data_IF_612651126167
#
_entry.id   IF_612651126167
#
_cell.length_a   1.000
_cell.length_b   1.000
_cell.length_c   1.000
_cell.angle_alpha   90.00
_cell.angle_beta   90.00
_cell.angle_gamma   90.00
#
_symmetry.space_group_name_H-M   'P 1'
#
loop_
_entity.id
_entity.type
_entity.pdbx_description
1 polymer ?
#
# COMPACT_ATOMS: atom_id res chain seq x y z
N UNK A 1 -4.47 -10.68 4.91
CA UNK A 1 -3.85 -11.70 5.14
C UNK A 1 -2.43 -11.30 5.40
N UNK A 2 -2.00 -11.85 6.95
CA UNK A 2 -0.65 -11.36 6.78
C UNK A 2 0.48 -12.34 6.78
N UNK A 3 1.10 -11.81 5.93
CA UNK A 3 2.07 -13.09 5.08
C UNK A 3 3.45 -13.27 6.45
N UNK A 4 3.21 -14.37 7.19
CA UNK A 4 3.82 -14.16 8.06
C UNK A 4 5.64 -14.23 7.26
N UNK A 5 6.81 -13.65 7.55
CA UNK A 5 7.99 -14.22 7.81
C UNK A 5 9.02 -13.39 8.61
N UNK A 6 9.87 -14.59 9.09
CA UNK A 6 10.68 -14.40 10.35
C UNK A 6 11.34 -12.71 10.28
N UNK A 7 11.51 -11.94 9.65
CA UNK A 7 12.33 -11.07 9.38
C UNK A 7 11.00 -9.89 9.08
N UNK A 8 9.88 -10.01 9.06
CA UNK A 8 8.77 -9.11 8.67
C UNK A 8 9.11 -8.04 7.44
N UNK A 9 9.78 -8.94 7.04
CA UNK A 9 10.54 -7.65 5.24
C UNK A 9 9.47 -8.09 4.16
N UNK A 10 8.67 -7.04 4.31
CA UNK A 10 8.17 -6.78 2.80
C UNK A 10 8.79 -6.57 1.44
N UNK A 11 8.51 -7.56 0.62
CA UNK A 11 8.83 -7.16 -0.57
C UNK A 11 8.83 -7.26 -1.89
N UNK A 12 8.91 -7.48 -3.17
CA UNK A 12 8.46 -6.74 -4.15
C UNK A 12 7.42 -8.03 -4.48
N UNK A 13 7.68 -9.38 -4.25
CA UNK A 13 6.74 -10.65 -4.75
C UNK A 13 5.58 -10.45 -3.73
N UNK A 14 5.59 -10.24 -2.54
CA UNK A 14 4.56 -9.90 -1.40
C UNK A 14 3.72 -9.14 -1.74
N UNK A 15 4.08 -7.78 -2.19
CA UNK A 15 3.40 -6.63 -2.52
C UNK A 15 2.42 -6.98 -4.07
N UNK A 16 3.22 -7.76 -4.75
CA UNK A 16 2.47 -8.08 -6.25
C UNK A 16 1.49 -9.08 -5.68
N UNK A 17 1.65 -9.91 -4.80
CA UNK A 17 0.68 -10.77 -4.78
C UNK A 17 -0.28 -10.11 -4.00
N UNK A 18 0.18 -9.44 -2.92
CA UNK A 18 -0.93 -8.49 -2.51
C UNK A 18 -2.24 -7.47 -3.18
N UNK A 19 -1.24 -7.14 -4.42
CA UNK A 19 -2.08 -6.00 -5.51
C UNK A 19 -2.85 -7.62 -6.04
N UNK A 20 -2.57 -8.31 -6.28
CA UNK A 20 -3.34 -9.13 -7.24
C UNK A 20 -4.25 -9.83 -6.79
N UNK A 21 -3.99 -10.86 -5.22
CA UNK A 21 -5.27 -11.46 -4.35
C UNK A 21 -5.88 -11.13 -3.48
N UNK A 22 -5.64 -9.96 -2.99
CA UNK A 22 -6.16 -8.47 -1.97
C UNK A 22 -6.95 -7.53 -2.56
N UNK A 23 -6.05 -6.87 -2.38
CA UNK A 23 -6.38 -5.23 -3.02
C UNK A 23 -7.22 -5.16 -4.71
N UNK A 24 -6.89 -6.07 -5.86
CA UNK A 24 -7.96 -5.69 -6.81
C UNK A 24 -9.34 -6.40 -6.51
N UNK A 25 -9.60 -8.08 -5.65
CA UNK A 25 -10.78 -7.71 -5.30
C UNK A 25 -11.45 -7.22 -4.67
N UNK A 26 -10.71 -6.68 -3.47
CA UNK A 26 -11.78 -5.65 -2.57
C UNK A 26 -12.37 -4.70 -2.99
N UNK A 27 -12.10 -3.87 -4.61
CA UNK A 27 -11.94 -2.94 -4.91
C UNK A 27 -13.11 -2.98 -5.49
N UNK A 28 -14.18 -1.96 -5.80
CA UNK A 28 -15.04 -2.08 -7.09
C UNK A 28 -14.92 -1.26 -8.00
N UNK A 29 -15.47 -1.60 -9.17
CA UNK A 29 -15.15 -1.02 -10.90
C UNK A 29 -14.87 -0.01 -11.46
N UNK A 30 -14.53 1.17 -10.62
CA UNK A 30 -13.98 2.21 -10.86
C UNK A 30 -12.62 2.79 -11.05
N UNK A 31 -12.17 3.51 -11.62
CA UNK A 31 -10.32 3.78 -11.45
C UNK A 31 -10.12 4.52 -10.07
N UNK A 32 -8.97 4.30 -9.82
CA UNK A 32 -8.52 4.48 -8.12
C UNK A 32 -7.29 4.79 -7.91
N UNK A 33 -7.74 5.99 -7.16
CA UNK A 33 -6.06 6.37 -6.97
C UNK A 33 -5.97 5.80 -5.39
N UNK A 34 -4.42 5.25 -5.18
CA UNK A 34 -4.02 4.43 -4.48
C UNK A 34 -3.06 5.18 -3.46
N UNK A 35 -3.43 6.18 -2.18
CA UNK A 35 -2.21 6.83 -1.52
C UNK A 35 -1.19 5.76 -0.85
N UNK A 36 0.14 5.41 -1.03
CA UNK A 36 0.91 4.65 -0.32
C UNK A 36 2.05 5.52 0.13
N UNK A 37 3.28 4.90 1.30
CA UNK A 37 4.09 4.85 1.58
C UNK A 37 5.46 5.03 0.96
N UNK A 38 6.54 5.88 0.55
CA UNK A 38 7.31 5.79 -0.27
C UNK A 38 8.24 5.18 0.20
N UNK A 39 8.11 3.46 0.22
CA UNK A 39 9.15 2.84 0.83
C UNK A 39 9.56 1.91 -0.47
N UNK A 40 10.98 1.52 -0.63
CA UNK A 40 12.11 1.27 -1.65
C UNK A 40 11.72 -0.25 -2.53
N UNK A 41 10.54 -0.86 -1.83
CA UNK A 41 9.94 -2.45 -2.66
C UNK A 41 8.39 -1.53 -3.60
N UNK A 42 7.94 -0.55 -2.90
CA UNK A 42 6.48 0.43 -3.81
C UNK A 42 6.99 1.02 -4.62
N UNK A 43 8.28 0.97 -5.23
CA UNK A 43 8.43 1.77 -5.92
C UNK A 43 9.23 1.11 -7.09
N UNK A 44 8.96 -0.11 -7.14
CA UNK A 44 9.90 -1.01 -8.64
C UNK A 44 8.85 -1.15 -9.63
N UNK A 45 9.96 -1.26 -10.31
CA UNK A 45 9.20 -1.08 -12.25
C UNK A 45 7.72 -1.97 -11.89
N UNK A 46 8.16 -3.56 -11.68
CA UNK A 46 7.20 -4.30 -11.46
C UNK A 46 5.93 -4.31 -10.55
N UNK A 47 6.18 -3.76 -9.67
CA UNK A 47 4.98 -2.83 -8.58
C UNK A 47 3.92 -1.94 -9.20
N UNK A 48 4.71 -0.78 -9.69
CA UNK A 48 4.01 0.01 -11.05
C UNK A 48 3.48 -0.52 -11.84
N UNK A 49 3.77 -1.49 -12.60
CA UNK A 49 3.46 -2.59 -13.89
C UNK A 49 2.07 -3.12 -13.55
N UNK A 50 2.17 -3.84 -12.19
CA UNK A 50 1.13 -4.78 -11.33
C UNK A 50 -0.04 -3.48 -11.13
N UNK A 51 0.13 -2.80 -11.05
CA UNK A 51 -0.62 -1.25 -10.71
C UNK A 51 -1.29 -0.70 -12.07
N UNK A 52 -0.80 -0.28 -12.52
CA UNK A 52 -1.10 0.20 -13.94
C UNK A 52 -2.21 -1.06 -14.56
N UNK A 53 -1.81 -2.32 -14.57
CA UNK A 53 -2.28 -3.35 -15.40
C UNK A 53 -3.60 -3.40 -14.84
N UNK A 54 -4.09 -2.89 -13.62
CA UNK A 54 -5.41 -3.14 -12.90
C UNK A 54 -6.45 -1.38 -12.41
N UNK A 55 -5.77 -0.67 -13.94
CA UNK A 55 -6.34 1.28 -13.34
C UNK A 55 -5.93 1.50 -12.68
N UNK A 56 -4.79 0.89 -11.48
CA UNK A 56 -4.88 2.11 -9.99
C UNK A 56 -3.60 2.79 -10.48
N UNK A 57 -3.85 3.98 -9.92
CA UNK A 57 -2.67 5.39 -9.77
C UNK A 57 -2.38 5.16 -8.58
N UNK A 58 -0.93 5.19 -8.41
CA UNK A 58 -0.55 4.63 -7.03
C UNK A 58 -0.21 6.39 -6.83
N UNK A 59 -0.39 6.88 -5.45
CA UNK A 59 0.08 8.59 -5.30
C UNK A 59 1.49 8.11 -4.09
N UNK A 60 2.68 8.08 -4.20
CA UNK A 60 3.42 8.00 -3.60
C UNK A 60 3.44 9.40 -2.51
N UNK A 61 3.27 9.22 -0.97
CA UNK A 61 3.59 10.19 0.00
C UNK A 61 4.76 10.52 0.01
N UNK A 62 4.90 11.86 0.03
CA UNK A 62 6.72 12.32 0.43
C UNK A 62 6.99 12.10 1.44
N UNK A 63 8.74 11.44 1.29
CA UNK A 63 9.04 11.24 2.91
C UNK A 63 8.97 12.61 3.99
N UNK A 64 8.65 11.84 5.12
CA UNK A 64 9.09 12.64 6.20
C UNK A 64 7.02 13.48 6.07
N UNK A 65 5.84 13.00 5.10
CA UNK A 65 4.47 13.62 5.28
C UNK A 65 3.55 12.66 5.36
N UNK A 66 4.39 11.09 5.63
CA UNK A 66 3.62 10.09 6.01
C UNK A 66 2.17 10.54 7.09
N UNK A 67 2.94 11.25 8.68
CA UNK A 67 1.93 11.69 9.41
C UNK A 67 1.31 12.95 9.63
N UNK A 68 1.39 13.71 8.36
CA UNK A 68 1.23 14.78 7.51
C UNK A 68 -0.73 14.58 7.00
N UNK A 69 -0.05 14.00 6.12
CA UNK A 69 -1.29 13.75 4.73
C UNK A 69 -1.23 11.85 4.48
N UNK A 70 -0.93 10.82 4.84
CA UNK A 70 -1.86 9.77 4.79
C UNK A 70 -2.36 10.05 5.61
N UNK A 71 -4.12 9.42 5.26
CA UNK A 71 -4.82 9.20 5.83
C UNK A 71 -5.02 8.08 6.29
N UNK A 72 -4.38 7.05 5.78
CA UNK A 72 -4.30 5.46 6.88
C UNK A 72 -3.66 5.83 8.17
N UNK A 73 -2.72 6.43 8.50
CA UNK A 73 -1.77 6.95 9.37
C UNK A 73 -2.55 7.75 10.49
N UNK A 74 -2.72 8.81 10.07
CA UNK A 74 -4.26 10.11 10.76
C UNK A 74 -4.99 9.24 11.41
N UNK A 75 -5.84 9.31 10.61
CA UNK A 75 -7.12 8.87 10.93
C UNK A 75 -7.46 7.72 11.33
N UNK A 76 -6.56 6.35 11.24
CA UNK A 76 -6.94 4.72 11.95
C UNK A 76 -5.96 4.62 12.59
N UNK A 77 -4.64 4.46 12.19
CA UNK A 77 -3.34 3.71 13.42
C UNK A 77 -3.48 4.74 14.39
N UNK A 78 -2.83 6.26 14.29
CA UNK A 78 -3.10 6.40 15.35
C UNK A 78 -4.33 6.32 16.24
N UNK A 79 -5.50 6.88 15.94
CA UNK A 79 -6.81 6.22 16.90
C UNK A 79 -6.19 4.72 16.96
N UNK A 80 -5.97 3.89 16.96
CA UNK A 80 -5.87 2.64 16.98
C UNK A 80 -4.55 2.48 18.29
N UNK A 81 -2.91 2.99 17.86
CA UNK A 81 -2.55 3.29 19.01
C UNK A 81 -2.51 3.74 20.51
N UNK A 82 -4.05 4.53 19.99
CA UNK A 82 -4.05 5.44 21.64
C UNK A 82 -4.93 4.50 22.39
N UNK A 83 -6.06 3.64 21.63
CA UNK A 83 -6.55 2.31 22.28
C UNK A 83 -5.86 0.95 22.56
N UNK A 84 -4.76 0.75 22.09
CA UNK A 84 -4.43 -0.20 22.30
C UNK A 84 -2.66 -0.15 23.31
#
# INVERSE_FOLDING_TARGET
MVQFNPNAYENESVIVNWITDMLVPALDLSSRILALDVVKFHKTNIVFDTFHSHDIIPAMIPPGCTSLIQSLDIAMNKLLKDIL
#
